data_IF_177705346070
#
_entry.id   IF_177705346070
#
_cell.length_a   1.000
_cell.length_b   1.000
_cell.length_c   1.000
_cell.angle_alpha   90.00
_cell.angle_beta   90.00
_cell.angle_gamma   90.00
#
_symmetry.space_group_name_H-M   'P 1'
#
loop_
_entity.id
_entity.type
_entity.pdbx_description
1 polymer ?
#
# COMPACT_ATOMS: atom_id res chain seq x y z
N UNK A 1 -9.89 11.92 -4.82
CA UNK A 1 -11.77 11.10 -4.33
C UNK A 1 -10.59 9.35 -3.92
N UNK A 2 -10.35 8.72 -4.53
CA UNK A 2 -10.08 7.74 -4.74
C UNK A 2 -9.63 7.02 -2.97
N UNK A 3 -8.42 7.78 -3.10
CA UNK A 3 -7.58 7.82 -1.99
C UNK A 3 -8.42 7.95 -0.37
N UNK A 4 -8.91 8.87 -0.47
CA UNK A 4 -9.51 9.25 0.83
C UNK A 4 -10.04 7.74 1.16
N UNK A 5 -11.41 7.12 0.37
CA UNK A 5 -11.45 6.01 0.64
C UNK A 5 -11.02 4.83 1.14
N UNK A 6 -10.08 4.51 0.80
CA UNK A 6 -9.35 3.52 1.35
C UNK A 6 -8.65 3.94 2.81
N UNK A 7 -8.08 4.99 2.86
CA UNK A 7 -7.69 5.70 4.30
C UNK A 7 -8.57 4.99 5.17
N UNK A 8 -10.12 5.76 4.81
CA UNK A 8 -11.18 5.88 6.18
C UNK A 8 -11.35 4.00 5.81
N UNK A 9 -11.72 2.75 5.10
CA UNK A 9 -11.40 1.96 5.26
C UNK A 9 -10.73 1.08 6.30
N UNK A 10 -9.57 1.48 5.48
CA UNK A 10 -8.07 1.00 7.00
C UNK A 10 -8.53 1.10 8.24
N UNK A 11 -8.64 2.52 7.96
CA UNK A 11 -9.33 2.84 9.69
C UNK A 11 -10.31 2.30 10.28
N UNK A 12 -11.47 2.18 9.69
CA UNK A 12 -12.58 1.16 10.32
C UNK A 12 -11.91 -0.48 10.22
N UNK A 13 -11.32 -0.84 10.00
CA UNK A 13 -10.11 -2.20 10.02
C UNK A 13 -9.51 -2.21 10.80
N UNK A 14 -9.07 -1.48 11.56
CA UNK A 14 -8.27 -1.16 12.77
C UNK A 14 -6.47 -1.65 12.04
N UNK A 15 -6.04 -1.02 10.95
CA UNK A 15 -4.49 -1.02 10.15
C UNK A 15 -3.88 0.17 11.16
N UNK A 16 -4.31 0.57 12.07
CA UNK A 16 -3.40 1.33 13.02
C UNK A 16 -2.40 1.48 13.16
N UNK A 17 -1.64 0.55 13.28
CA UNK A 17 -0.33 0.05 14.10
C UNK A 17 0.77 1.78 13.23
N UNK A 18 1.46 2.04 14.87
CA UNK A 18 2.39 3.18 14.62
C UNK A 18 2.91 2.80 13.27
N UNK A 19 3.65 3.43 11.97
CA UNK A 19 4.58 3.54 11.64
C UNK A 19 5.74 5.10 11.63
N UNK A 20 7.18 4.29 11.59
CA UNK A 20 7.87 5.49 11.82
C UNK A 20 8.06 5.87 10.10
N UNK A 21 7.81 7.11 10.04
CA UNK A 21 7.77 7.77 8.37
C UNK A 21 9.45 8.87 8.50
N UNK A 22 10.36 8.50 7.68
CA UNK A 22 11.82 9.06 7.42
C UNK A 22 11.66 10.02 6.25
N UNK A 23 11.93 11.31 6.29
CA UNK A 23 11.70 11.57 5.13
C UNK A 23 12.72 13.08 4.96
N UNK A 24 13.34 12.93 3.97
CA UNK A 24 14.35 14.45 3.67
C UNK A 24 13.81 15.10 3.11
N UNK A 25 13.82 16.40 3.97
CA UNK A 25 13.97 18.11 2.94
C UNK A 25 15.08 18.78 3.29
N UNK A 26 15.91 18.94 1.84
CA UNK A 26 17.52 18.95 1.54
C UNK A 26 18.34 18.22 2.80
N UNK A 27 18.95 19.01 3.73
CA UNK A 27 19.65 18.09 4.55
C UNK A 27 18.92 18.42 5.95
N UNK A 28 18.20 18.41 6.05
CA UNK A 28 16.78 18.15 7.45
C UNK A 28 16.15 16.76 6.94
N UNK A 29 16.60 15.90 7.70
CA UNK A 29 15.70 14.64 8.31
C UNK A 29 14.52 14.84 9.09
N UNK A 30 13.80 14.47 8.37
CA UNK A 30 12.29 15.16 9.34
C UNK A 30 11.42 13.09 9.97
N UNK A 31 11.36 13.19 10.51
CA UNK A 31 10.59 12.10 11.44
C UNK A 31 9.13 12.48 12.02
N UNK A 32 8.11 11.18 11.17
CA UNK A 32 6.68 11.50 11.89
C UNK A 32 6.38 9.97 12.27
N UNK A 33 5.59 9.69 13.57
CA UNK A 33 4.82 8.71 13.59
C UNK A 33 3.75 8.80 12.93
N UNK A 34 3.09 8.02 12.21
CA UNK A 34 1.72 7.79 11.88
C UNK A 34 1.58 6.63 11.40
N UNK A 35 -0.16 6.57 12.02
CA UNK A 35 -1.14 5.55 12.06
C UNK A 35 -0.55 4.59 10.71
N UNK A 36 -0.59 3.26 10.18
CA UNK A 36 -0.22 2.29 8.87
C UNK A 36 -1.58 2.85 8.04
N UNK A 37 -3.30 3.59 8.00
CA UNK A 37 -3.90 3.22 6.79
C UNK A 37 -3.89 4.94 6.87
N UNK A 38 -2.40 5.74 7.27
CA UNK A 38 -2.67 6.91 6.38
C UNK A 38 -1.28 6.74 5.57
N UNK A 39 -0.54 5.86 5.48
CA UNK A 39 -0.22 5.51 4.38
C UNK A 39 -0.71 5.08 3.61
N UNK A 40 -1.95 4.30 3.02
CA UNK A 40 -1.82 3.79 1.89
C UNK A 40 -2.40 4.62 0.67
N UNK A 41 -2.24 4.10 -0.27
CA UNK A 41 -1.94 4.22 -1.38
C UNK A 41 -2.14 3.75 -2.91
N UNK A 42 -2.92 3.71 -3.82
CA UNK A 42 -3.06 3.07 -5.31
C UNK A 42 -1.86 2.32 -5.34
N UNK A 43 -0.72 2.96 -5.14
CA UNK A 43 1.05 1.42 -5.40
C UNK A 43 0.70 0.62 -4.09
N UNK A 44 0.11 0.23 -2.68
CA UNK A 44 0.12 -0.48 -2.22
C UNK A 44 -1.32 -1.27 -2.29
N UNK A 45 -2.36 -0.23 -2.68
CA UNK A 45 -3.21 -1.33 -2.86
C UNK A 45 -3.24 -2.26 -4.51
N UNK A 46 -2.10 -1.61 -5.27
CA UNK A 46 -1.42 -2.45 -6.57
C UNK A 46 -0.81 -4.29 -6.29
N UNK A 47 0.11 -3.50 -5.31
CA UNK A 47 1.13 -4.71 -4.39
C UNK A 47 0.06 -5.65 -3.83
N UNK A 48 -0.68 -5.18 -3.14
CA UNK A 48 -2.08 -5.89 -1.93
C UNK A 48 -2.55 -7.13 -3.26
N UNK A 49 -2.85 -6.16 -4.40
CA UNK A 49 -3.80 -6.99 -4.94
C UNK A 49 -3.23 -8.52 -6.01
N UNK A 50 -1.29 -8.03 -6.09
CA UNK A 50 -0.60 -9.00 -6.52
C UNK A 50 -0.36 -9.98 -6.03
N UNK A 51 -0.47 -9.76 -4.52
CA UNK A 51 0.22 -10.63 -3.56
C UNK A 51 -0.80 -11.29 -3.17
N UNK A 52 -2.20 -10.92 -2.94
CA UNK A 52 -3.56 -11.61 -2.84
C UNK A 52 -3.67 -12.37 -3.55
N UNK A 53 -3.83 -12.10 -4.85
CA UNK A 53 -4.32 -12.79 -6.00
C UNK A 53 -3.10 -14.42 -5.90
N UNK A 54 -1.35 -14.34 -6.05
CA UNK A 54 -0.81 -15.16 -6.26
C UNK A 54 -1.34 -16.31 -5.50
N UNK A 55 -1.42 -15.89 -3.72
CA UNK A 55 -2.18 -16.72 -2.72
C UNK A 55 -3.07 -17.05 -2.83
N UNK A 56 -4.18 -16.62 -3.47
CA UNK A 56 -5.15 -17.11 -3.81
C UNK A 56 -5.43 -18.14 -5.25
N UNK A 57 -3.65 -18.58 -5.65
CA UNK A 57 -3.59 -19.43 -6.78
C UNK A 57 -3.79 -19.00 -8.37
N UNK A 58 -3.95 -17.62 -8.10
CA UNK A 58 -4.31 -17.13 -9.41
C UNK A 58 -2.85 -17.69 -10.25
N UNK A 59 -2.57 -17.94 -11.35
CA UNK A 59 -1.92 -18.61 -12.42
C UNK A 59 -0.77 -16.77 -13.04
N UNK A 60 0.66 -17.49 -12.49
CA UNK A 60 1.20 -15.29 -13.17
C UNK A 60 0.92 -15.19 -14.43
N UNK A 61 0.82 -16.27 -15.37
CA UNK A 61 0.53 -15.36 -16.96
C UNK A 61 -0.61 -14.67 -16.60
N UNK A 62 -1.62 -14.88 -15.98
CA UNK A 62 -2.68 -14.12 -15.76
C UNK A 62 -2.32 -13.43 -15.07
N UNK A 63 -1.83 -12.78 -14.24
CA UNK A 63 -1.67 -12.23 -13.35
C UNK A 63 -1.11 -10.76 -14.04
N UNK A 64 0.02 -11.27 -14.64
CA UNK A 64 1.20 -10.66 -15.79
C UNK A 64 0.19 -9.68 -16.54
N UNK A 65 -1.35 -10.45 -17.59
CA UNK A 65 -2.06 -9.17 -17.90
C UNK A 65 -2.41 -8.28 -17.99
N UNK A 66 -2.51 -8.41 -16.16
CA UNK A 66 -3.33 -7.58 -15.89
C UNK A 66 -2.57 -6.42 -15.02
N UNK A 67 -1.51 -6.72 -14.48
CA UNK A 67 -0.51 -5.98 -13.77
C UNK A 67 0.86 -5.21 -15.29
N UNK A 68 0.91 -6.13 -15.69
CA UNK A 68 2.46 -5.76 -16.73
C UNK A 68 3.21 -6.02 -16.24
N UNK A 69 3.61 -6.77 -14.97
CA UNK A 69 4.72 -7.19 -14.02
C UNK A 69 5.16 -8.12 -15.10
N UNK A 70 6.79 -8.19 -15.09
CA UNK A 70 7.37 -9.58 -15.59
C UNK A 70 7.81 -10.34 -14.91
N UNK A 71 7.36 -11.06 -14.39
CA UNK A 71 7.93 -11.92 -13.55
C UNK A 71 9.27 -13.09 -13.89
#
# INVERSE_FOLDING_TARGET
>A
MVLAFVKESGKFCGIDSPIQVVRYQGSKRVEQWLPKYELLSSHTGRHTFVIQSLLQGMPPAVLMKFTGIRI
#
